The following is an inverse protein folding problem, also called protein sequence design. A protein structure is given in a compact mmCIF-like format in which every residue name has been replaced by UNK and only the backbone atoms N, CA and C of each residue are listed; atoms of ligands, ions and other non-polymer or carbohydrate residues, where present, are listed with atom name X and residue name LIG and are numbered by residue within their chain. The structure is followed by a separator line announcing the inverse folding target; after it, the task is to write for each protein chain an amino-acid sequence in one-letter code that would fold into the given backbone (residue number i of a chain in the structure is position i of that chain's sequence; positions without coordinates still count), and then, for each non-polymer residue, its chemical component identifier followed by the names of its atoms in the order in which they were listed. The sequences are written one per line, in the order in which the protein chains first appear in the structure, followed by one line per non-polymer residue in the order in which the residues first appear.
data_IF_501854315327
#
_entry.id   IF_501854315327
#
_cell.length_a   1.000
_cell.length_b   1.000
_cell.length_c   1.000
_cell.angle_alpha   90.00
_cell.angle_beta   90.00
_cell.angle_gamma   90.00
#
_symmetry.space_group_name_H-M   'P 1'
#
loop_
_entity.id
_entity.type
_entity.pdbx_description
1 polymer ?
#
# COMPACT_ATOMS: atom_id res chain seq x y z
N UNK A 1 -3.97 -22.23 -12.06
CA UNK A 1 -4.77 -23.00 -10.72
C UNK A 1 -3.25 -23.83 -10.28
N UNK A 2 -3.05 -24.78 -10.88
CA UNK A 2 -2.25 -25.83 -10.18
C UNK A 2 -0.85 -24.59 -9.45
N UNK A 3 -0.02 -23.58 -10.12
CA UNK A 3 1.08 -22.78 -9.48
C UNK A 3 0.65 -22.30 -8.21
N UNK A 4 -0.92 -21.69 -8.67
CA UNK A 4 -1.53 -21.15 -7.36
C UNK A 4 -1.74 -21.77 -5.74
N UNK A 5 -1.79 -23.27 -6.32
CA UNK A 5 -1.92 -24.40 -5.32
C UNK A 5 -0.69 -24.26 -4.34
N UNK A 6 -0.07 -24.75 -5.28
CA UNK A 6 1.78 -24.90 -5.11
C UNK A 6 2.11 -23.84 -3.68
N UNK A 7 1.13 -22.58 -3.87
CA UNK A 7 1.92 -21.59 -3.58
C UNK A 7 1.14 -21.28 -2.00
N UNK A 8 -0.12 -21.36 -2.36
CA UNK A 8 -0.86 -21.32 -0.34
C UNK A 8 -0.56 -22.44 0.12
N UNK A 9 0.07 -23.56 -0.71
CA UNK A 9 0.42 -25.04 0.45
C UNK A 9 1.82 -24.70 0.76
N UNK A 10 2.69 -24.10 0.23
CA UNK A 10 4.09 -23.85 0.54
C UNK A 10 3.32 -22.61 1.62
N UNK A 11 2.97 -21.32 1.56
CA UNK A 11 2.61 -20.83 3.00
C UNK A 11 1.91 -21.30 4.13
N UNK A 12 0.60 -22.11 3.27
CA UNK A 12 -0.05 -22.65 4.77
C UNK A 12 0.95 -23.53 5.81
N UNK A 13 2.39 -24.40 4.82
CA UNK A 13 2.80 -25.34 5.50
C UNK A 13 3.48 -24.26 6.43
N UNK A 14 4.20 -23.11 6.50
CA UNK A 14 4.72 -22.22 7.43
C UNK A 14 3.37 -21.83 8.27
N UNK A 15 2.54 -21.50 8.43
CA UNK A 15 1.02 -20.66 9.19
C UNK A 15 1.36 -19.26 8.89
N UNK A 16 1.38 -19.34 7.23
CA UNK A 16 1.21 -17.97 6.53
C UNK A 16 -0.19 -17.80 5.65
N UNK A 17 -0.81 -17.03 5.88
CA UNK A 17 -2.13 -16.67 5.30
C UNK A 17 -1.95 -16.36 3.37
N UNK A 18 -2.49 -16.57 2.56
CA UNK A 18 -1.97 -16.30 1.53
C UNK A 18 -3.41 -15.33 0.78
N UNK A 19 -3.10 -14.10 0.51
CA UNK A 19 -4.29 -13.40 -0.09
C UNK A 19 -4.03 -13.20 -2.06
N UNK A 20 -5.02 -13.41 -2.44
CA UNK A 20 -5.03 -13.02 -3.93
C UNK A 20 -5.31 -11.39 -4.42
N UNK A 21 -4.82 -10.74 -4.89
CA UNK A 21 -4.82 -9.15 -5.54
C UNK A 21 -5.85 -9.12 -6.64
N UNK A 22 -7.09 -8.74 -6.67
CA UNK A 22 -8.34 -8.65 -7.73
C UNK A 22 -8.35 -6.94 -7.82
N UNK A 23 -7.50 -6.03 -7.66
CA UNK A 23 -7.40 -5.01 -7.34
C UNK A 23 -7.34 -3.84 -8.43
N UNK A 24 -7.63 -4.00 -9.64
CA UNK A 24 -7.15 -3.47 -11.19
C UNK A 24 -8.27 -2.06 -10.71
N UNK A 25 -8.03 -0.99 -10.88
CA UNK A 25 -9.05 -0.06 -10.83
C UNK A 25 -9.92 0.53 -12.20
N UNK A 26 -9.62 -0.46 -12.62
CA UNK A 26 -10.29 -0.13 -14.34
C UNK A 26 -10.41 -1.32 -14.98
N UNK A 27 -11.29 -1.57 -16.13
CA UNK A 27 -11.06 -2.66 -16.81
C UNK A 27 -12.39 -3.89 -16.31
N UNK A 28 -12.91 -3.55 -14.89
CA UNK A 28 -14.13 -4.53 -14.62
C UNK A 28 -15.55 -3.70 -15.97
N UNK A 29 -16.16 -4.95 -16.24
CA UNK A 29 -16.82 -4.32 -17.60
C UNK A 29 -17.93 -4.13 -16.77
N UNK A 30 -19.31 -4.07 -17.57
CA UNK A 30 -20.97 -3.65 -17.22
C UNK A 30 -21.21 -4.86 -16.18
N UNK A 31 -22.01 -4.58 -15.40
CA UNK A 31 -23.18 -5.54 -14.86
C UNK A 31 -23.90 -6.58 -15.76
N UNK A 32 -24.57 -6.25 -16.63
CA UNK A 32 -25.04 -6.93 -17.80
C UNK A 32 -23.72 -7.72 -18.49
N UNK A 33 -22.67 -7.54 -18.40
CA UNK A 33 -21.98 -8.81 -19.12
C UNK A 33 -21.87 -9.94 -18.27
N UNK A 34 -22.93 -11.26 -18.50
CA UNK A 34 -22.98 -12.15 -17.65
C UNK A 34 -21.76 -13.14 -17.57
N UNK A 35 -21.17 -13.13 -19.16
CA UNK A 35 -20.54 -13.95 -19.34
C UNK A 35 -18.76 -13.47 -18.57
N UNK A 36 -18.67 -12.30 -18.50
CA UNK A 36 -17.34 -11.97 -17.64
C UNK A 36 -17.95 -12.38 -16.19
N UNK A 37 -19.20 -11.93 -15.53
CA UNK A 37 -19.54 -12.08 -14.36
C UNK A 37 -19.70 -13.79 -13.71
N UNK A 38 -20.01 -14.51 -14.64
CA UNK A 38 -20.15 -15.75 -14.45
C UNK A 38 -18.82 -16.09 -14.42
N UNK A 39 -17.83 -16.18 -15.15
CA UNK A 39 -16.09 -16.87 -15.22
C UNK A 39 -16.11 -15.75 -13.70
N UNK A 40 -15.75 -14.65 -13.77
CA UNK A 40 -15.22 -13.95 -12.00
C UNK A 40 -15.23 -14.84 -11.25
N UNK A 41 -17.32 -15.10 -11.25
CA UNK A 41 -17.40 -15.91 -9.97
C UNK A 41 -17.37 -16.78 -9.71
N UNK A 42 -17.25 -17.88 -10.12
CA UNK A 42 -16.55 -18.97 -10.99
C UNK A 42 -14.91 -19.41 -10.82
N UNK A 43 -14.58 -18.45 -10.77
CA UNK A 43 -12.87 -17.99 -10.29
C UNK A 43 -12.65 -17.43 -8.65
N UNK A 44 -13.50 -16.78 -8.58
CA UNK A 44 -13.52 -16.50 -7.25
C UNK A 44 -14.31 -18.15 -6.32
N UNK A 45 -15.09 -18.50 -6.71
CA UNK A 45 -15.17 -20.31 -5.83
C UNK A 45 -13.95 -20.87 -6.10
N UNK A 46 -13.42 -20.89 -7.21
CA UNK A 46 -11.66 -21.82 -7.34
C UNK A 46 -11.14 -21.29 -6.51
N UNK A 47 -10.65 -19.80 -6.32
CA UNK A 47 -10.19 -19.65 -5.41
C UNK A 47 -10.54 -19.77 -3.44
N UNK A 48 -11.36 -20.30 -3.64
CA UNK A 48 -11.64 -20.50 -2.01
C UNK A 48 -11.94 -21.99 -1.88
N UNK A 49 -11.92 -22.70 -3.57
CA UNK A 49 -11.95 -24.44 -3.54
C UNK A 49 -10.57 -24.82 -3.43
N UNK A 50 -9.45 -23.78 -3.28
CA UNK A 50 -8.13 -23.83 -3.44
C UNK A 50 -7.52 -23.45 -1.59
N UNK A 51 -8.41 -22.72 -1.20
CA UNK A 51 -7.81 -22.38 0.08
C UNK A 51 -7.44 -21.22 -0.18
N UNK A 52 -7.02 -20.55 -0.67
CA UNK A 52 -7.41 -18.82 -0.54
C UNK A 52 -7.68 -18.37 0.69
N UNK A 53 -7.01 -17.39 1.54
CA UNK A 53 -7.25 -16.81 2.57
C UNK A 53 -8.14 -15.80 2.43
N UNK A 54 -8.18 -15.07 1.25
CA UNK A 54 -8.69 -13.41 1.03
C UNK A 54 -8.35 -13.22 -0.31
N UNK A 55 -8.76 -11.96 -0.74
CA UNK A 55 -8.85 -11.29 -1.57
C UNK A 55 -8.48 -9.89 -1.85
N UNK A 56 -7.84 -9.15 -2.43
CA UNK A 56 -7.17 -7.70 -2.27
C UNK A 56 -8.17 -7.20 -3.22
N UNK A 57 -9.52 -6.49 -3.35
CA UNK A 57 -9.97 -5.98 -4.64
C UNK A 57 -10.34 -4.57 -3.96
N UNK A 58 -10.27 -3.84 -5.17
CA UNK A 58 -10.89 -2.34 -5.65
C UNK A 58 -12.23 -2.08 -5.75
N UNK A 59 -12.79 -2.86 -7.06
CA UNK A 59 -13.90 -2.08 -6.90
C UNK A 59 -15.06 -2.87 -6.48
N UNK A 60 -16.07 -1.72 -6.03
CA UNK A 60 -17.51 -2.39 -5.32
C UNK A 60 -18.16 -3.11 -5.74
N UNK A 61 -18.50 -3.60 -7.00
CA UNK A 61 -19.00 -4.56 -7.23
C UNK A 61 -18.55 -6.07 -6.99
N UNK A 62 -17.33 -5.96 -7.40
CA UNK A 62 -16.16 -7.23 -6.97
C UNK A 62 -16.37 -7.63 -5.89
N UNK A 63 -16.41 -6.51 -4.76
CA UNK A 63 -16.48 -6.93 -3.20
C UNK A 63 -17.65 -7.36 -2.89
N UNK A 64 -18.85 -6.83 -3.49
CA UNK A 64 -20.07 -7.63 -3.48
C UNK A 64 -20.59 -8.94 -3.86
N UNK A 65 -19.88 -9.24 -5.50
CA UNK A 65 -19.59 -10.43 -6.05
C UNK A 65 -18.95 -11.61 -4.81
N UNK A 66 -18.14 -10.78 -4.69
CA UNK A 66 -17.19 -12.16 -3.60
C UNK A 66 -18.36 -12.47 -2.29
N UNK A 67 -18.66 -11.27 -1.27
CA UNK A 67 -19.54 -11.56 -0.16
C UNK A 67 -20.62 -12.42 -0.34
N UNK A 68 -20.85 -12.19 -1.56
CA UNK A 68 -22.19 -13.34 -2.33
C UNK A 68 -21.86 -14.33 -2.62
N UNK A 69 -20.81 -14.84 -3.01
CA UNK A 69 -20.60 -15.69 -3.55
C UNK A 69 -19.40 -16.56 -2.94
N UNK A 70 -18.81 -16.48 -1.87
CA UNK A 70 -17.74 -17.19 -1.41
C UNK A 70 -17.86 -16.65 0.06
N UNK A 71 -16.59 -16.94 0.71
CA UNK A 71 -16.50 -16.78 2.53
C UNK A 71 -14.87 -15.99 2.53
N UNK A 72 -14.01 -15.96 1.14
CA UNK A 72 -13.33 -15.43 1.14
C UNK A 72 -13.11 -13.68 2.32
N UNK A 73 -12.01 -13.77 3.15
CA UNK A 73 -11.73 -12.77 3.42
C UNK A 73 -11.47 -11.56 2.36
N UNK A 74 -12.34 -10.35 2.56
CA UNK A 74 -12.18 -9.42 1.56
C UNK A 74 -11.18 -7.73 2.11
N UNK A 75 -10.00 -7.37 2.18
CA UNK A 75 -9.25 -6.66 2.31
C UNK A 75 -9.33 -5.33 0.75
N UNK A 76 -9.94 -4.11 1.05
CA UNK A 76 -10.14 -3.32 0.13
C UNK A 76 -8.89 -2.50 0.23
N UNK A 77 -8.52 -2.36 -1.17
CA UNK A 77 -7.09 -1.88 -1.89
C UNK A 77 -7.04 -0.33 -1.52
N UNK A 78 -5.94 -0.04 -0.84
CA UNK A 78 -5.20 1.30 -0.75
C UNK A 78 -5.51 2.22 -2.44
N UNK A 79 -5.92 1.59 -3.78
CA UNK A 79 -5.88 1.54 -4.77
C UNK A 79 -6.90 2.86 -4.44
N UNK A 80 -8.03 2.00 -4.08
CA UNK A 80 -9.02 2.87 -4.29
C UNK A 80 -8.90 4.76 -2.94
N UNK A 81 -8.15 5.28 -2.61
CA UNK A 81 -7.74 6.04 -2.20
C UNK A 81 -8.94 6.54 -0.95
N UNK A 82 -9.08 5.52 -0.13
CA UNK A 82 -10.37 5.50 0.95
C UNK A 82 -9.79 6.69 2.02
N UNK A 83 -10.06 7.83 1.84
CA UNK A 83 -9.75 8.96 2.56
C UNK A 83 -10.26 9.51 3.73
N UNK A 84 -11.85 8.57 3.89
CA UNK A 84 -12.46 9.39 4.98
C UNK A 84 -13.21 7.92 5.89
N UNK A 85 -13.69 8.52 6.87
CA UNK A 85 -14.05 7.62 7.75
C UNK A 85 -15.97 6.86 6.82
N UNK A 86 -16.66 8.03 6.08
CA UNK A 86 -17.58 7.62 5.63
C UNK A 86 -17.55 6.44 4.34
N UNK A 87 -16.47 6.99 3.78
CA UNK A 87 -16.09 6.02 2.39
C UNK A 87 -15.66 4.41 3.51
N UNK A 88 -14.87 4.01 4.61
CA UNK A 88 -14.73 3.33 4.88
C UNK A 88 -15.84 2.72 5.32
N UNK A 89 -17.02 3.01 6.33
CA UNK A 89 -18.51 2.75 6.32
C UNK A 89 -19.29 1.78 5.16
N UNK A 90 -18.83 2.23 3.98
CA UNK A 90 -19.41 1.94 2.68
C UNK A 90 -18.67 1.07 2.38
N UNK A 91 -17.46 0.77 2.34
CA UNK A 91 -16.99 -0.57 2.47
C UNK A 91 -17.28 -1.74 3.25
N UNK A 92 -17.35 -1.24 4.43
CA UNK A 92 -17.84 -2.29 5.32
C UNK A 92 -19.32 -2.54 5.45
N UNK A 93 -20.07 -2.15 5.00
CA UNK A 93 -21.35 -2.08 4.29
C UNK A 93 -21.54 -3.08 3.35
N UNK A 94 -20.73 -2.83 2.17
CA UNK A 94 -20.30 -4.03 1.00
C UNK A 94 -19.96 -5.44 1.49
N UNK A 95 -19.35 -5.28 2.83
CA UNK A 95 -18.79 -6.72 3.17
C UNK A 95 -17.43 -6.73 3.02
N UNK A 96 -16.55 -6.03 3.43
CA UNK A 96 -14.84 -5.96 3.85
C UNK A 96 -14.70 -6.19 5.18
N UNK A 97 -13.80 -6.71 5.40
CA UNK A 97 -13.04 -7.42 6.69
C UNK A 97 -11.93 -6.63 6.92
N UNK A 98 -11.07 -5.82 5.50
CA UNK A 98 -9.90 -5.43 6.17
C UNK A 98 -10.23 -4.03 5.11
N UNK A 99 -9.69 -3.02 5.45
CA UNK A 99 -10.04 -1.20 4.82
C UNK A 99 -8.36 -1.26 4.93
N UNK A 100 -7.49 -1.01 3.55
CA UNK A 100 -6.47 -0.62 3.57
C UNK A 100 -6.73 1.11 3.06
N UNK A 101 -6.40 1.54 4.10
CA UNK A 101 -6.44 3.49 3.37
C UNK A 101 -5.76 4.01 2.73
N UNK A 102 -6.11 5.26 1.84
CA UNK A 102 -4.99 5.56 1.62
C UNK A 102 -3.48 6.11 2.39
N UNK A 103 -2.49 5.50 1.76
CA UNK A 103 -1.28 6.38 2.33
C UNK A 103 -0.82 7.71 2.56
N UNK A 104 -2.18 8.85 1.49
CA UNK A 104 -2.23 10.23 2.63
C UNK A 104 -3.21 10.42 3.48
N UNK A 105 -3.52 9.05 4.41
CA UNK A 105 -3.95 9.09 5.35
C UNK A 105 -2.98 8.69 6.62
N UNK A 106 -1.82 8.21 6.63
CA UNK A 106 -0.53 7.74 7.29
C UNK A 106 -0.74 8.81 8.40
N UNK A 107 -0.44 10.63 7.84
CA UNK A 107 0.21 10.87 9.03
C UNK A 107 -1.23 11.92 9.36
N UNK A 108 -2.24 11.40 9.00
CA UNK A 108 -3.67 12.13 9.53
C UNK A 108 -4.46 11.25 10.88
N UNK A 109 -3.33 11.15 11.64
CA UNK A 109 -4.04 10.10 12.88
C UNK A 109 -5.50 10.34 13.36
N UNK A 110 -5.63 11.21 13.27
CA UNK A 110 -7.04 11.82 14.46
C UNK A 110 -8.63 11.01 13.06
N UNK A 111 -7.87 11.06 11.76
CA UNK A 111 -8.97 10.47 10.87
C UNK A 111 -8.75 8.85 10.87
N UNK A 112 -7.82 8.69 11.16
CA UNK A 112 -7.25 6.99 11.20
C UNK A 112 -8.70 6.47 12.28
N UNK A 113 -8.28 7.41 13.48
CA UNK A 113 -8.49 6.70 14.83
C UNK A 113 -10.43 6.95 14.81
N UNK A 114 -11.01 7.85 14.33
CA UNK A 114 -12.33 8.31 13.86
C UNK A 114 -12.69 7.20 12.74
N UNK A 115 -11.82 6.70 12.00
CA UNK A 115 -12.69 5.46 11.21
C UNK A 115 -12.11 4.15 11.85
N UNK A 116 -10.93 3.85 12.89
CA UNK A 116 -10.92 2.51 13.42
C UNK A 116 -12.14 2.39 14.24
N UNK A 117 -12.84 3.34 15.32
CA UNK A 117 -13.76 2.95 16.01
C UNK A 117 -15.31 2.96 15.26
N UNK A 118 -15.48 3.59 14.20
CA UNK A 118 -16.60 3.86 13.54
C UNK A 118 -17.04 2.24 12.91
N UNK A 119 -15.83 2.03 12.77
CA UNK A 119 -15.51 0.11 12.27
C UNK A 119 -16.30 -0.84 13.07
N UNK A 120 -17.45 -1.26 12.66
CA UNK A 120 -18.15 -2.63 13.50
C UNK A 120 -17.67 -3.80 13.14
N UNK A 121 -17.31 -3.83 11.83
CA UNK A 121 -16.79 -5.60 11.66
C UNK A 121 -15.58 -5.61 11.00
N UNK A 122 -14.83 -4.69 9.81
CA UNK A 122 -13.74 -4.55 9.26
C UNK A 122 -12.87 -3.72 10.40
N UNK A 123 -11.87 -4.04 9.74
CA UNK A 123 -10.89 -3.81 10.67
C UNK A 123 -9.56 -2.87 9.55
N UNK A 124 -9.02 -1.55 10.12
CA UNK A 124 -8.12 -1.15 9.44
C UNK A 124 -6.61 -1.30 9.57
N UNK A 125 -5.72 -2.10 8.24
CA UNK A 125 -4.62 -2.05 7.74
C UNK A 125 -3.42 -1.08 7.27
N UNK A 126 -3.12 -0.50 8.12
CA UNK A 126 -1.73 0.67 7.55
C UNK A 126 -0.91 -0.51 6.38
N UNK A 127 -0.65 0.66 5.46
CA UNK A 127 0.46 0.51 4.10
C UNK A 127 1.34 1.19 5.21
N UNK A 128 2.72 0.79 4.86
CA UNK A 128 4.11 0.90 5.62
C UNK A 128 4.89 2.29 4.53
N UNK A 129 5.43 1.66 3.72
CA UNK A 129 6.34 1.80 3.10
C UNK A 129 6.58 2.28 1.79
N UNK A 130 5.36 2.69 1.13
CA UNK A 130 4.72 2.92 0.02
C UNK A 130 5.62 4.32 -0.60
N UNK A 131 6.64 4.08 -1.68
CA UNK A 131 7.10 5.17 -2.53
C UNK A 131 6.92 6.23 -2.78
N UNK A 132 5.04 5.92 -2.81
CA UNK A 132 4.46 7.52 -3.53
C UNK A 132 5.07 8.88 -2.92
N UNK A 133 4.80 9.81 -3.82
CA UNK A 133 4.81 10.91 -3.55
C UNK A 133 3.56 11.26 -2.55
N UNK A 134 3.89 12.38 -1.63
CA UNK A 134 2.51 12.38 -0.75
C UNK A 134 1.63 13.17 -2.02
N UNK A 135 0.26 13.19 -2.08
CA UNK A 135 -0.59 13.61 -2.50
C UNK A 135 -0.73 13.47 -3.70
N UNK A 136 0.07 12.93 -4.68
CA UNK A 136 0.68 11.72 -6.02
C UNK A 136 -0.35 12.56 -7.16
N UNK A 137 0.00 13.34 -7.92
CA UNK A 137 -1.15 13.99 -8.77
C UNK A 137 -1.43 12.58 -10.12
N UNK A 138 -0.06 12.06 -9.94
CA UNK A 138 -0.14 10.75 -11.12
C UNK A 138 -0.93 9.22 -10.46
N UNK A 139 -0.77 9.24 -9.45
CA UNK A 139 -1.68 8.00 -8.48
C UNK A 139 -2.32 7.08 -9.21
N UNK A 140 -3.63 8.21 -9.73
CA UNK A 140 -4.52 7.52 -10.39
C UNK A 140 -4.52 6.54 -11.43
N UNK A 141 -3.95 7.65 -12.59
CA UNK A 141 -3.12 7.65 -13.76
C UNK A 141 -2.06 6.47 -13.91
N UNK A 142 -1.49 6.22 -12.89
CA UNK A 142 -0.47 5.18 -12.69
C UNK A 142 -1.08 3.62 -12.20
N UNK A 143 -2.08 3.89 -11.60
CA UNK A 143 -2.91 2.63 -11.46
C UNK A 143 -3.76 1.80 -12.73
N UNK A 144 -4.32 2.64 -12.92
CA UNK A 144 -5.17 2.33 -14.39
C UNK A 144 -4.25 2.35 -15.33
N UNK A 145 -2.74 2.96 -15.47
CA UNK A 145 -2.19 2.22 -16.45
C UNK A 145 -1.30 0.88 -16.16
N UNK A 146 -1.30 0.65 -14.85
CA UNK A 146 -0.53 -0.75 -14.52
C UNK A 146 -1.68 -1.69 -15.23
N UNK A 147 -2.88 -1.56 -14.80
CA UNK A 147 -4.20 -2.27 -14.90
C UNK A 147 -4.13 -2.60 -16.51
N UNK A 148 -4.00 -1.61 -17.43
CA UNK A 148 -3.68 -1.88 -18.75
C UNK A 148 -2.71 -2.36 -19.31
N UNK A 149 -1.75 -2.66 -18.32
CA UNK A 149 -0.45 -3.38 -18.74
C UNK A 149 -0.34 -4.92 -18.10
N UNK A 150 -1.45 -5.60 -17.12
CA UNK A 150 -1.80 -7.09 -16.61
C UNK A 150 -2.33 -7.46 -17.88
N UNK A 151 -2.61 -6.96 -19.33
CA UNK A 151 -3.63 -7.30 -20.52
C UNK A 151 -2.24 -7.32 -21.50
N UNK A 152 -1.29 -6.75 -21.57
CA UNK A 152 -0.83 -6.39 -22.17
C UNK A 152 1.30 -6.89 -22.57
N UNK A 153 1.54 -7.85 -22.50
CA UNK A 153 3.06 -8.66 -22.82
C UNK A 153 4.28 -7.46 -23.26
N UNK A 154 4.47 -6.81 -22.26
CA UNK A 154 5.49 -5.49 -22.67
C UNK A 154 6.36 -4.80 -21.61
N UNK A 155 7.71 -5.35 -21.87
CA UNK A 155 8.95 -4.55 -21.24
C UNK A 155 9.04 -3.25 -21.17
N UNK A 156 7.42 -2.42 -21.19
CA UNK A 156 7.72 -1.18 -21.75
C UNK A 156 8.00 -0.15 -20.15
N UNK A 157 9.23 0.47 -19.84
CA UNK A 157 9.23 1.33 -18.64
C UNK A 157 8.16 2.37 -18.51
N UNK A 158 7.84 1.90 -17.30
CA UNK A 158 6.94 3.15 -16.30
C UNK A 158 7.04 4.20 -16.47
N UNK A 159 6.60 4.99 -16.92
CA UNK A 159 6.71 6.25 -17.39
C UNK A 159 6.30 7.58 -16.15
N UNK A 160 5.41 7.23 -15.59
CA UNK A 160 5.11 7.42 -14.32
C UNK A 160 5.81 7.25 -12.81
N UNK A 161 6.48 6.25 -12.82
CA UNK A 161 7.47 5.62 -11.90
C UNK A 161 8.88 6.46 -12.21
N UNK A 162 8.99 6.24 -13.60
CA UNK A 162 10.29 6.97 -14.08
C UNK A 162 10.56 8.96 -13.48
N UNK A 163 9.08 9.36 -13.64
CA UNK A 163 8.86 10.55 -14.15
C UNK A 163 8.87 11.14 -12.34
N UNK A 164 7.82 10.15 -11.03
CA UNK A 164 8.57 10.53 -9.35
C UNK A 164 9.61 10.22 -9.19
N UNK A 165 10.36 9.09 -9.84
CA UNK A 165 12.01 8.89 -9.19
C UNK A 165 12.73 9.93 -9.93
N UNK A 166 12.56 10.61 -11.35
CA UNK A 166 13.60 11.78 -11.56
C UNK A 166 13.20 12.69 -10.44
N UNK A 167 11.80 12.85 -10.46
CA UNK A 167 11.74 14.42 -9.29
C UNK A 167 12.24 14.47 -8.13
N UNK A 168 12.38 12.95 -6.86
CA UNK A 168 12.58 12.73 -5.49
C UNK A 168 14.33 12.55 -5.96
N UNK A 169 15.03 12.61 -6.84
CA UNK A 169 16.11 12.40 -7.28
C UNK A 169 16.62 13.79 -7.35
N UNK A 170 15.95 14.65 -8.21
CA UNK A 170 16.26 16.14 -8.08
C UNK A 170 15.90 16.98 -6.68
N UNK A 171 14.89 16.45 -5.92
CA UNK A 171 14.33 16.96 -4.52
C UNK A 171 14.66 15.65 -3.74
N UNK A 172 15.06 15.41 -3.28
CA UNK A 172 15.33 14.14 -2.00
C UNK A 172 14.37 14.55 -1.11
N UNK A 173 14.06 16.01 -0.94
CA UNK A 173 13.09 16.32 0.47
C UNK A 173 11.81 15.34 0.58
N UNK A 174 11.41 15.28 -1.45
CA UNK A 174 10.03 14.26 -1.12
C UNK A 174 9.80 13.19 -0.74
N UNK A 175 10.99 12.44 -0.48
CA UNK A 175 11.38 11.08 0.31
C UNK A 175 11.05 11.36 1.69
N UNK A 176 11.23 12.30 2.44
CA UNK A 176 11.01 13.11 3.99
C UNK A 176 9.86 12.90 3.97
N UNK A 177 8.89 14.08 2.80
CA UNK A 177 7.44 14.67 2.78
C UNK A 177 6.60 13.67 2.62
N UNK A 178 7.22 12.51 1.84
CA UNK A 178 5.99 11.50 1.69
C UNK A 178 5.06 10.93 3.01
N UNK A 179 4.46 9.77 2.87
CA UNK A 179 3.75 9.47 3.78
C UNK A 179 4.28 8.04 4.50
N UNK A 180 5.22 7.76 4.24
CA UNK A 180 6.28 6.60 4.81
C UNK A 180 6.13 6.73 6.45
N UNK A 181 6.33 5.72 7.11
CA UNK A 181 6.09 5.13 8.49
C UNK A 181 7.36 4.35 8.41
N UNK A 182 7.77 5.13 9.27
CA UNK A 182 9.31 3.97 9.80
C UNK A 182 8.61 3.21 10.72
N UNK A 183 9.83 2.07 10.68
CA UNK A 183 9.93 0.72 11.97
C UNK A 183 9.78 1.46 13.05
N UNK A 184 10.63 2.66 13.57
CA UNK A 184 10.77 3.11 14.87
C UNK A 184 9.41 3.89 15.45
N UNK A 185 8.62 4.39 14.12
CA UNK A 185 7.27 5.33 14.44
C UNK A 185 5.96 4.42 14.62
N UNK A 186 6.20 3.01 13.90
CA UNK A 186 5.16 2.04 14.36
C UNK A 186 3.98 1.75 15.67
N UNK A 187 5.09 2.15 16.56
CA UNK A 187 4.19 2.32 17.82
C UNK A 187 3.27 3.55 18.19
N UNK A 188 3.45 4.71 17.48
CA UNK A 188 2.25 5.34 17.35
C UNK A 188 1.15 5.37 16.66
N UNK A 189 0.76 4.24 15.92
CA UNK A 189 -0.25 2.88 15.29
C UNK A 189 -1.35 2.15 16.25
N UNK A 190 -0.31 1.70 16.80
CA UNK A 190 -0.88 0.84 17.95
C UNK A 190 -2.73 0.78 18.69
N UNK A 191 -2.48 1.86 18.70
CA UNK A 191 -3.94 2.11 19.26
C UNK A 191 -4.49 2.39 17.95
N UNK A 192 -4.63 2.31 17.03
CA UNK A 192 -5.33 2.00 15.62
C UNK A 192 -5.27 0.55 15.09
N UNK A 193 -4.64 0.26 14.89
CA UNK A 193 -4.42 -1.40 14.59
C UNK A 193 -2.94 -2.24 14.95
N UNK A 194 -2.52 -3.31 14.77
CA UNK A 194 -1.79 -3.74 14.55
C UNK A 194 -1.22 -4.51 13.18
N UNK A 195 -2.16 -4.47 12.43
CA UNK A 195 -2.59 -5.19 10.98
C UNK A 195 -1.23 -4.31 10.47
N UNK A 196 -0.46 -4.60 9.52
CA UNK A 196 0.81 -3.67 9.02
C UNK A 196 0.82 -4.27 7.64
N UNK A 197 0.94 -3.65 6.53
CA UNK A 197 1.21 -3.60 4.90
C UNK A 197 2.73 -3.23 4.39
N UNK A 198 3.74 -4.00 4.25
CA UNK A 198 4.98 -3.53 4.28
C UNK A 198 4.65 -3.95 2.24
N UNK A 199 5.35 -3.15 1.52
CA UNK A 199 5.29 -2.86 0.14
C UNK A 199 6.42 -3.97 -0.67
N UNK A 200 5.93 -4.80 -1.38
CA UNK A 200 7.41 -5.95 -1.98
C UNK A 200 7.21 -6.15 -3.87
N UNK A 201 5.79 -5.58 -4.47
CA UNK A 201 5.85 -6.10 -5.65
C UNK A 201 6.72 -6.02 -6.75
N UNK A 202 7.72 -4.78 -6.25
CA UNK A 202 9.00 -4.70 -7.80
C UNK A 202 10.21 -4.72 -6.65
N UNK A 203 10.42 -5.29 -5.34
CA UNK A 203 11.30 -5.34 -4.52
C UNK A 203 11.96 -6.81 -4.61
N UNK A 204 13.79 -6.46 -4.24
CA UNK A 204 13.95 -7.52 -4.83
C UNK A 204 14.30 -8.11 -3.13
N UNK A 205 14.51 -9.68 -3.63
CA UNK A 205 14.36 -10.71 -2.41
C UNK A 205 15.34 -10.04 -0.99
N UNK A 206 16.05 -9.25 -1.20
CA UNK A 206 17.34 -8.66 -0.73
C UNK A 206 16.64 -7.86 0.12
N UNK A 207 15.97 -6.68 -0.75
CA UNK A 207 15.47 -5.79 -0.02
C UNK A 207 14.19 -5.78 0.32
N UNK A 208 13.72 -6.90 0.16
CA UNK A 208 12.43 -7.44 1.10
C UNK A 208 12.54 -7.92 2.86
N UNK A 209 13.85 -8.72 2.44
CA UNK A 209 14.30 -9.06 3.35
C UNK A 209 14.87 -8.25 4.67
N UNK A 210 15.41 -6.97 4.31
CA UNK A 210 15.98 -5.60 5.00
C UNK A 210 14.87 -5.39 5.34
N UNK A 211 13.60 -4.76 4.79
CA UNK A 211 12.52 -4.50 4.99
C UNK A 211 11.73 -5.14 6.03
N UNK A 212 11.47 -6.68 6.08
CA UNK A 212 10.49 -7.75 6.96
C UNK A 212 11.32 -7.27 7.93
N UNK A 213 12.82 -7.87 7.84
CA UNK A 213 13.30 -7.83 9.70
C UNK A 213 13.50 -6.29 10.55
N UNK A 214 13.34 -5.22 9.21
CA UNK A 214 13.52 -3.98 9.97
C UNK A 214 12.02 -3.36 10.69
N UNK A 215 10.82 -3.65 10.26
CA UNK A 215 9.91 -3.46 11.04
C UNK A 215 9.40 -4.79 11.87
N UNK A 216 9.92 -6.08 11.67
CA UNK A 216 9.48 -7.04 12.85
C UNK A 216 10.65 -6.44 13.73
N UNK A 217 11.44 -6.32 13.98
CA UNK A 217 12.57 -5.54 14.79
C UNK A 217 12.47 -4.02 15.50
N UNK A 218 11.21 -3.10 14.79
CA UNK A 218 10.66 -1.87 15.28
C UNK A 218 11.92 -1.10 15.25
N UNK A 219 12.90 -1.28 14.53
CA UNK A 219 13.94 -0.19 14.03
C UNK A 219 14.63 -0.62 13.05
N UNK A 220 15.39 0.54 12.40
CA UNK A 220 16.48 0.17 11.19
C UNK A 220 17.64 1.24 11.36
N UNK A 221 18.84 0.60 11.46
CA UNK A 221 20.61 1.12 11.27
C UNK A 221 20.50 0.99 9.67
N UNK A 222 20.58 2.19 9.11
CA UNK A 222 21.41 2.15 7.40
C UNK A 222 20.13 3.14 6.81
N UNK A 223 20.39 3.25 5.45
CA UNK A 223 20.13 4.07 4.52
C UNK A 223 18.62 4.51 4.35
N UNK A 224 17.70 5.05 4.89
CA UNK A 224 16.38 5.25 4.74
C UNK A 224 15.58 4.62 3.68
N UNK A 225 16.03 5.21 2.52
CA UNK A 225 15.89 4.84 0.62
C UNK A 225 15.58 3.52 0.91
N UNK A 226 16.27 2.63 1.58
CA UNK A 226 16.50 1.12 0.99
C UNK A 226 14.87 0.66 1.75
N UNK A 227 14.06 1.34 2.62
CA UNK A 227 12.99 1.08 3.40
C UNK A 227 11.72 1.28 2.15
N UNK A 228 12.11 2.35 1.41
CA UNK A 228 10.99 2.75 0.75
C UNK A 228 11.23 2.82 -0.83
N UNK A 229 12.22 2.86 -1.29
CA UNK A 229 12.97 3.13 -2.74
C UNK A 229 14.13 2.23 -3.70
N UNK A 230 14.06 1.28 -3.37
CA UNK A 230 15.37 0.47 -3.89
C UNK A 230 15.87 1.21 -5.16
N UNK A 231 15.17 1.43 -6.46
CA UNK A 231 16.05 1.99 -7.33
C UNK A 231 16.36 2.92 -7.10
N UNK A 232 16.61 3.94 -6.15
CA UNK A 232 17.53 5.11 -5.35
C UNK A 232 18.32 4.72 -4.55
N UNK A 233 18.00 4.31 -3.73
CA UNK A 233 19.10 3.39 -2.77
C UNK A 233 20.55 3.45 -3.01
N UNK A 234 20.95 3.50 -4.45
CA UNK A 234 22.26 3.01 -4.50
C UNK A 234 22.74 4.81 -4.76
N UNK A 235 21.92 5.23 -5.26
CA UNK A 235 22.11 6.93 -5.75
C UNK A 235 22.14 7.76 -4.47
N UNK A 236 20.94 7.20 -3.89
CA UNK A 236 21.29 8.34 -2.57
C UNK A 236 20.90 7.92 -1.15
N UNK A 237 21.73 8.38 -0.08
CA UNK A 237 21.58 7.96 1.21
C UNK A 237 21.24 8.62 2.45
N UNK A 238 20.44 8.85 3.13
CA UNK A 238 19.68 9.33 3.61
C UNK A 238 19.75 8.20 5.32
N UNK A 239 20.57 8.84 6.48
CA UNK A 239 20.80 8.14 7.86
C UNK A 239 19.42 7.78 8.24
N UNK A 240 18.86 6.39 8.52
CA UNK A 240 17.63 6.10 8.90
C UNK A 240 17.22 6.92 10.55
N UNK A 241 18.63 7.40 11.15
CA UNK A 241 18.43 7.90 12.54
C UNK A 241 18.42 9.49 12.35
N UNK A 242 18.96 9.95 11.13
CA UNK A 242 18.79 11.57 11.62
C UNK A 242 17.27 11.66 11.08
N UNK A 243 16.78 11.13 11.12
CA UNK A 243 14.80 11.35 10.49
C UNK A 243 13.87 11.23 12.33
N UNK A 244 14.60 10.38 13.15
CA UNK A 244 13.99 10.62 14.30
C UNK A 244 13.29 12.03 14.47
N UNK A 245 11.99 11.76 15.53
CA UNK A 245 11.21 13.12 15.61
C UNK A 245 10.70 13.39 14.48
N UNK A 246 10.93 13.42 12.91
CA UNK A 246 9.78 13.37 11.75
C UNK A 246 8.85 13.25 11.88
N UNK A 247 8.13 12.15 12.34
CA UNK A 247 6.89 11.52 12.10
C UNK A 247 5.90 12.71 12.97
N UNK A 248 6.56 13.26 14.51
CA UNK A 248 5.64 14.12 14.75
C UNK A 248 6.11 15.78 14.30
N UNK A 249 6.66 15.65 13.65
CA UNK A 249 6.78 17.22 12.58
C UNK A 249 5.21 17.00 11.42
N UNK A 250 5.33 15.81 11.18
CA UNK A 250 4.66 15.72 10.61
C UNK A 250 3.30 15.87 10.39
N UNK A 251 2.65 15.41 11.97
CA UNK A 251 1.77 15.65 12.69
C UNK A 251 0.79 17.00 12.35
N UNK A 252 0.13 17.50 11.89
CA UNK A 252 -0.22 18.90 11.68
C UNK A 252 0.37 19.51 10.62
N UNK A 253 1.52 19.24 9.86
CA UNK A 253 1.87 19.87 8.57
C UNK A 253 0.91 19.86 7.67
N UNK A 254 0.96 20.98 6.67
CA UNK A 254 0.34 21.80 6.14
C UNK A 254 0.19 21.11 4.61
N UNK A 255 1.44 20.68 4.72
CA UNK A 255 2.06 19.75 3.37
C UNK A 255 2.30 20.77 2.35
N UNK A 256 2.55 22.16 2.49
CA UNK A 256 3.34 23.26 1.75
C UNK A 256 4.33 23.41 2.18
N UNK A 257 5.41 22.23 2.31
CA UNK A 257 6.94 23.04 2.33
C UNK A 257 7.43 24.30 1.83
N UNK A 258 7.33 24.97 0.56
CA UNK A 258 7.30 26.32 0.63
C UNK A 258 7.07 27.22 1.88
N UNK A 259 6.38 27.06 3.13
CA UNK A 259 5.65 27.44 4.23
C UNK A 259 6.54 27.64 5.11
N UNK A 260 7.19 26.43 5.50
CA UNK A 260 8.13 26.24 6.96
C UNK A 260 9.27 25.68 6.57
N UNK A 261 9.88 25.17 5.60
CA UNK A 261 10.71 24.85 4.69
C UNK A 261 11.80 23.66 5.47
N UNK A 262 10.64 22.45 6.46
CA UNK A 262 11.50 22.13 7.13
C UNK A 262 12.39 21.18 6.27
N UNK A 263 11.11 19.81 5.61
CA UNK A 263 11.72 18.92 5.28
C UNK A 263 12.81 19.05 4.09
N UNK A 264 13.20 20.20 3.67
CA UNK A 264 13.84 20.99 2.57
C UNK A 264 15.22 21.42 3.24
N UNK A 265 15.46 22.17 4.50
CA UNK A 265 16.54 22.11 5.02
C UNK A 265 16.68 20.94 5.85
N UNK A 266 16.46 19.61 6.51
CA UNK A 266 16.68 18.97 6.86
C UNK A 266 17.27 17.81 5.60
N UNK A 267 16.59 17.78 4.65
CA UNK A 267 17.37 16.94 3.43
C UNK A 267 18.51 17.72 2.94
N UNK A 268 18.94 18.62 2.47
CA UNK A 268 19.84 19.30 2.80
C UNK A 268 20.98 19.34 3.86
N UNK A 269 20.69 18.91 5.11
CA UNK A 269 21.81 18.17 5.93
C UNK A 269 21.84 17.27 6.41
N UNK A 270 21.22 16.19 5.73
CA UNK A 270 20.98 14.89 5.58
C UNK A 270 21.18 14.11 4.39
N UNK A 271 21.12 14.58 3.43
CA UNK A 271 21.04 13.76 1.90
C UNK A 271 22.41 13.86 1.32
N UNK A 272 22.90 12.31 1.49
CA UNK A 272 24.51 12.51 0.58
C UNK A 272 24.15 11.41 -0.96
N UNK A 273 24.48 12.47 -1.74
CA UNK A 273 24.25 11.73 -3.07
C UNK A 273 26.12 10.90 -3.51
N UNK A 274 25.36 9.40 -3.85
CA UNK A 274 26.44 8.74 -3.86
C UNK A 274 27.07 8.46 -5.58
#
# INVERSE_FOLDING_TARGET
MEVLREQVDFAHARDVTFDVALNAPVQVPATQDRSWWDDTIQYLRDLEALRVDGVIVSHPFLIEAVRANTRLKISVSTINETMTTRTALYYEAMGADVIVPSMNLNMNRAELKRMSRALKRARIRIMLNERCLGDCPWRRFHFDWNASKTTSIGHEADPYFTNCTKLMYEQPYLLLANNTIRPEDLHHYEDITTDFKVLGRNATIEDMEVRLKAYTEGRFEGNFVRLVHSGLAPALDIPNRALDGLIEKKWGCSKICRDCGHCIRLAESVVTRR
#
